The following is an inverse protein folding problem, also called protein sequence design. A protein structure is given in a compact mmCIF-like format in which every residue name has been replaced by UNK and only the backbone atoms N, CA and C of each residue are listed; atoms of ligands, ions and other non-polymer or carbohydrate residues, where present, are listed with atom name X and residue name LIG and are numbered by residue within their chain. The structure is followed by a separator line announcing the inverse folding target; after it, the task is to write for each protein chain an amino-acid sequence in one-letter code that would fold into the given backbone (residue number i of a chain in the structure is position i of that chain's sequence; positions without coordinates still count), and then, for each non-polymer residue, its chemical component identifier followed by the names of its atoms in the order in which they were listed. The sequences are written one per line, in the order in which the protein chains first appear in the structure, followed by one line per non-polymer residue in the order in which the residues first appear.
data_IF_946358524225
#
_entry.id   IF_946358524225
#
_cell.length_a   1.000
_cell.length_b   1.000
_cell.length_c   1.000
_cell.angle_alpha   90.00
_cell.angle_beta   90.00
_cell.angle_gamma   90.00
#
_symmetry.space_group_name_H-M   'P 1'
#
loop_
_entity.id
_entity.type
_entity.pdbx_description
1 polymer ?
#
# COMPACT_ATOMS: atom_id res chain seq x y z
N UNK A 1 -35.46 28.73 -11.50
CA UNK A 1 -34.76 27.39 -10.77
C UNK A 1 -34.93 26.47 -11.82
N UNK A 2 -33.73 26.24 -12.04
CA UNK A 2 -33.75 24.70 -13.45
C UNK A 2 -34.18 23.58 -13.18
N UNK A 3 -35.09 22.53 -13.74
CA UNK A 3 -35.50 21.26 -13.86
C UNK A 3 -34.39 20.58 -12.68
N UNK A 4 -33.41 20.60 -13.37
CA UNK A 4 -31.74 20.05 -12.15
C UNK A 4 -32.09 20.78 -11.08
N UNK A 5 -32.13 21.51 -10.92
CA UNK A 5 -32.25 22.21 -9.80
C UNK A 5 -32.97 21.85 -8.76
N UNK A 6 -34.41 22.05 -8.96
CA UNK A 6 -35.42 21.44 -8.71
C UNK A 6 -35.24 19.81 -8.17
N UNK A 7 -34.94 19.11 -8.85
CA UNK A 7 -34.14 17.87 -8.41
C UNK A 7 -32.95 17.40 -7.60
N UNK A 8 -32.13 18.38 -7.82
CA UNK A 8 -31.24 18.36 -6.97
C UNK A 8 -31.69 18.74 -5.49
N UNK A 9 -32.68 19.87 -5.37
CA UNK A 9 -33.75 20.01 -3.81
C UNK A 9 -34.26 19.21 -3.49
N UNK A 10 -35.39 18.52 -4.35
CA UNK A 10 -35.88 17.41 -3.61
C UNK A 10 -34.63 16.19 -2.72
N UNK A 11 -33.79 15.81 -3.76
CA UNK A 11 -32.72 14.64 -3.20
C UNK A 11 -31.84 15.23 -2.03
N UNK A 12 -32.13 16.40 -1.71
CA UNK A 12 -31.32 17.26 -0.50
C UNK A 12 -32.19 17.22 0.71
N UNK A 13 -33.19 17.50 0.35
CA UNK A 13 -34.73 17.40 1.46
C UNK A 13 -35.05 16.19 1.89
N UNK A 14 -34.74 15.08 1.06
CA UNK A 14 -35.00 13.59 1.67
C UNK A 14 -33.72 13.10 2.68
N UNK A 15 -32.13 13.50 1.90
CA UNK A 15 -31.01 13.01 2.73
C UNK A 15 -31.23 14.02 3.95
N UNK A 16 -31.38 15.49 4.14
CA UNK A 16 -31.53 15.64 5.47
C UNK A 16 -32.12 15.75 6.41
N UNK A 17 -33.38 15.08 5.57
CA UNK A 17 -33.91 14.35 7.18
C UNK A 17 -33.52 13.15 7.66
N UNK A 18 -32.55 12.12 7.27
CA UNK A 18 -32.04 11.19 7.50
C UNK A 18 -30.36 11.61 8.44
N UNK A 19 -30.04 12.33 7.43
CA UNK A 19 -28.59 12.93 8.18
C UNK A 19 -29.00 14.01 9.36
N UNK A 20 -29.96 14.93 9.73
CA UNK A 20 -30.34 15.78 10.63
C UNK A 20 -30.58 14.78 12.00
N UNK A 21 -30.78 13.02 11.84
CA UNK A 21 -30.97 12.57 13.20
C UNK A 21 -29.33 11.95 13.45
N UNK A 22 -28.71 10.85 12.21
CA UNK A 22 -27.42 10.52 12.59
C UNK A 22 -26.53 10.30 11.74
N UNK A 23 -26.00 11.52 11.99
CA UNK A 23 -24.76 11.86 10.40
C UNK A 23 -23.83 11.14 10.57
N UNK A 24 -23.38 10.74 9.22
CA UNK A 24 -22.23 9.67 9.29
C UNK A 24 -22.12 8.69 9.91
N UNK A 25 -23.35 7.66 10.05
CA UNK A 25 -23.39 6.78 10.80
C UNK A 25 -23.39 5.94 9.30
N UNK A 26 -23.42 4.13 9.45
CA UNK A 26 -23.30 3.13 8.19
C UNK A 26 -25.13 2.94 7.77
N UNK A 27 -25.79 3.18 8.96
CA UNK A 27 -27.26 3.61 8.05
C UNK A 27 -27.65 4.23 7.92
N UNK A 28 -27.05 5.62 7.79
CA UNK A 28 -27.05 7.00 7.23
C UNK A 28 -26.63 7.24 6.17
N UNK A 29 -25.16 7.00 6.00
CA UNK A 29 -24.48 6.30 4.44
C UNK A 29 -25.41 5.50 3.97
N UNK A 30 -25.91 4.07 4.33
CA UNK A 30 -26.90 3.08 3.24
C UNK A 30 -28.07 4.39 3.06
N UNK A 31 -28.67 4.83 3.51
CA UNK A 31 -29.78 5.71 3.47
C UNK A 31 -29.59 6.73 2.59
N UNK A 32 -28.62 6.99 2.60
CA UNK A 32 -28.20 8.33 1.71
C UNK A 32 -27.84 7.70 0.50
N UNK A 33 -27.12 6.02 -0.08
CA UNK A 33 -27.22 5.76 -0.96
C UNK A 33 -28.37 5.42 -1.78
N UNK A 34 -29.54 4.59 -0.97
CA UNK A 34 -30.77 3.84 -1.59
C UNK A 34 -31.55 5.40 -2.36
N UNK A 35 -31.14 6.61 -1.68
CA UNK A 35 -31.53 7.83 -2.09
C UNK A 35 -31.48 7.98 -3.71
N UNK A 36 -29.77 8.03 -3.68
CA UNK A 36 -28.75 8.30 -5.06
C UNK A 36 -29.38 7.56 -6.02
N UNK A 37 -29.90 6.19 -5.87
CA UNK A 37 -30.45 5.17 -6.80
C UNK A 37 -31.16 5.33 -7.46
N UNK A 38 -31.89 6.63 -7.02
CA UNK A 38 -33.40 7.25 -7.75
C UNK A 38 -32.99 7.51 -9.26
N UNK A 39 -31.42 8.20 -8.98
CA UNK A 39 -30.70 8.77 -10.50
C UNK A 39 -30.94 7.52 -11.80
N UNK A 40 -31.00 6.32 -11.48
CA UNK A 40 -31.05 5.34 -12.53
C UNK A 40 -32.39 5.07 -13.13
N UNK A 41 -33.24 5.77 -12.40
CA UNK A 41 -34.63 5.46 -12.77
C UNK A 41 -35.10 6.55 -13.58
N UNK A 42 -34.27 8.03 -13.75
CA UNK A 42 -34.15 9.07 -15.23
C UNK A 42 -33.95 8.54 -16.39
N UNK A 43 -33.15 7.65 -16.64
CA UNK A 43 -32.85 7.40 -17.67
C UNK A 43 -31.59 8.45 -18.27
N UNK A 44 -30.85 9.28 -17.30
CA UNK A 44 -30.32 10.58 -17.86
C UNK A 44 -28.87 9.21 -17.72
N UNK A 45 -28.24 10.31 -18.81
CA UNK A 45 -26.51 10.25 -19.57
C UNK A 45 -25.41 10.51 -18.02
N UNK A 46 -24.75 9.58 -18.21
CA UNK A 46 -23.49 9.86 -16.91
C UNK A 46 -23.12 11.06 -16.70
N UNK A 47 -22.97 12.35 -17.72
CA UNK A 47 -22.97 13.59 -17.69
C UNK A 47 -23.48 14.33 -16.62
N UNK A 48 -25.25 14.00 -16.99
CA UNK A 48 -26.09 14.16 -15.98
C UNK A 48 -25.61 13.92 -14.61
N UNK A 49 -25.69 12.72 -14.18
CA UNK A 49 -25.96 11.93 -12.88
C UNK A 49 -24.48 12.90 -12.30
N UNK A 50 -23.28 13.04 -12.91
CA UNK A 50 -22.08 13.81 -12.48
C UNK A 50 -22.57 15.33 -11.94
N UNK A 51 -23.16 15.79 -12.72
CA UNK A 51 -23.76 17.02 -12.37
C UNK A 51 -24.71 17.48 -11.08
N UNK A 52 -25.27 16.20 -10.64
CA UNK A 52 -26.26 16.81 -9.81
C UNK A 52 -25.53 16.06 -8.74
N UNK A 53 -24.35 15.07 -9.01
CA UNK A 53 -23.91 14.73 -7.53
C UNK A 53 -22.95 15.47 -7.21
N UNK A 54 -22.34 16.44 -8.09
CA UNK A 54 -21.71 17.42 -7.74
C UNK A 54 -22.30 18.74 -7.16
N UNK A 55 -23.75 19.00 -7.42
CA UNK A 55 -24.26 20.22 -6.98
C UNK A 55 -25.29 19.80 -5.71
N UNK A 56 -25.40 18.39 -5.20
CA UNK A 56 -25.70 18.09 -4.02
C UNK A 56 -24.65 17.93 -3.39
N UNK A 57 -23.40 17.86 -3.80
CA UNK A 57 -22.34 17.45 -2.68
C UNK A 57 -21.77 19.07 -2.05
N UNK A 58 -21.70 19.77 -2.65
CA UNK A 58 -21.66 20.88 -2.84
C UNK A 58 -23.04 21.49 -1.32
N UNK A 59 -24.49 21.51 -1.70
CA UNK A 59 -25.27 21.42 -0.28
C UNK A 59 -25.28 20.73 0.61
N UNK A 60 -24.56 19.64 0.55
CA UNK A 60 -24.45 18.88 1.46
C UNK A 60 -23.49 19.30 2.70
N UNK A 61 -21.87 19.15 1.96
CA UNK A 61 -20.98 19.93 2.81
C UNK A 61 -20.77 21.28 2.98
N UNK A 62 -22.19 22.22 2.68
CA UNK A 62 -22.21 23.10 3.32
C UNK A 62 -23.25 23.43 4.06
N UNK A 63 -23.52 22.88 4.33
CA UNK A 63 -24.89 22.16 5.67
C UNK A 63 -24.24 21.54 6.63
N UNK A 64 -23.51 20.24 6.35
CA UNK A 64 -22.81 19.55 7.06
C UNK A 64 -20.98 19.21 7.25
N UNK A 65 -20.25 20.46 6.55
CA UNK A 65 -19.10 21.15 6.46
C UNK A 65 -17.85 20.05 6.30
N UNK A 66 -18.47 18.61 6.10
CA UNK A 66 -17.45 17.71 5.18
C UNK A 66 -17.75 16.00 5.57
N UNK A 67 -17.28 15.49 4.83
CA UNK A 67 -18.11 14.06 4.66
C UNK A 67 -19.26 13.79 3.57
N UNK A 68 -19.55 14.48 2.47
CA UNK A 68 -20.50 14.76 1.84
C UNK A 68 -19.87 15.06 0.50
N UNK A 69 -18.78 15.13 0.07
CA UNK A 69 -18.13 15.53 -1.48
C UNK A 69 -18.39 14.21 -2.19
N UNK A 70 -18.80 14.45 -3.31
CA UNK A 70 -18.96 13.49 -4.69
C UNK A 70 -18.17 12.29 -4.72
N UNK A 71 -16.98 12.25 -4.40
CA UNK A 71 -16.62 10.56 -4.21
C UNK A 71 -17.20 10.03 -2.87
N UNK A 72 -18.06 10.47 -1.95
CA UNK A 72 -18.17 9.80 -0.71
C UNK A 72 -20.26 9.66 -1.19
N UNK A 73 -20.48 10.78 -1.81
CA UNK A 73 -21.71 10.17 -2.37
C UNK A 73 -21.97 8.83 -3.31
N UNK A 74 -20.70 8.98 -4.25
CA UNK A 74 -20.91 7.98 -5.36
C UNK A 74 -20.65 6.45 -4.19
N UNK A 75 -19.20 6.97 -2.93
CA UNK A 75 -19.29 5.83 -2.46
C UNK A 75 -20.74 4.83 -1.51
N UNK A 76 -21.09 6.03 -1.11
CA UNK A 76 -22.79 5.49 -1.08
C UNK A 76 -23.38 4.73 -1.50
N UNK A 77 -23.62 5.45 -2.66
CA UNK A 77 -24.89 5.05 -3.52
C UNK A 77 -24.04 3.71 -3.93
N UNK A 78 -22.94 2.75 -4.31
CA UNK A 78 -22.30 1.96 -4.56
C UNK A 78 -22.35 0.87 -2.89
N UNK A 79 -22.12 1.73 -1.85
CA UNK A 79 -22.63 1.22 -0.60
C UNK A 79 -23.98 0.50 -0.80
N UNK A 80 -24.66 0.87 -1.01
CA UNK A 80 -26.47 0.39 -1.20
C UNK A 80 -26.26 -0.61 -2.48
N UNK A 81 -25.91 -0.65 -3.33
CA UNK A 81 -25.98 -0.89 -3.89
C UNK A 81 -25.34 -2.44 -4.12
N UNK A 82 -24.08 -2.68 -3.80
CA UNK A 82 -23.54 -3.61 -3.33
C UNK A 82 -24.36 -4.52 -1.80
N UNK A 83 -24.59 -4.00 -1.22
CA UNK A 83 -25.25 -4.21 0.19
C UNK A 83 -26.81 -4.32 0.20
N UNK A 84 -27.23 -4.71 -0.36
CA UNK A 84 -29.12 -4.60 -0.56
C UNK A 84 -29.96 -4.56 1.21
N UNK A 85 -29.68 -5.75 1.57
CA UNK A 85 -30.01 -5.90 3.04
C UNK A 85 -29.11 -4.99 4.32
N UNK A 86 -29.76 -4.10 4.62
CA UNK A 86 -28.58 -3.30 5.54
C UNK A 86 -28.29 -4.44 7.01
N UNK A 87 -29.12 -5.22 7.35
CA UNK A 87 -28.91 -6.33 8.40
C UNK A 87 -27.78 -7.53 7.82
N UNK A 88 -27.40 -7.36 6.95
CA UNK A 88 -26.55 -7.86 6.46
C UNK A 88 -24.75 -7.02 6.21
N UNK A 89 -25.29 -5.98 6.89
CA UNK A 89 -24.55 -5.08 7.43
C UNK A 89 -23.33 -5.81 8.90
N UNK A 90 -22.33 -6.00 8.83
CA UNK A 90 -21.45 -5.99 9.55
C UNK A 90 -21.34 -4.91 10.57
N UNK A 91 -21.62 -4.50 11.87
CA UNK A 91 -21.33 -2.89 12.67
C UNK A 91 -20.00 -3.04 12.80
N UNK A 92 -18.64 -4.42 12.94
CA UNK A 92 -17.37 -4.16 13.26
C UNK A 92 -16.53 -3.64 11.93
N UNK A 93 -17.17 -3.37 10.89
CA UNK A 93 -16.40 -3.06 9.51
C UNK A 93 -17.13 -1.51 9.58
N UNK A 94 -15.86 -0.53 9.66
CA UNK A 94 -16.42 1.09 9.39
C UNK A 94 -16.70 0.75 7.50
N UNK A 95 -17.19 2.77 7.67
CA UNK A 95 -17.19 3.28 6.24
C UNK A 95 -16.55 3.00 5.85
N UNK A 96 -15.18 2.58 5.68
CA UNK A 96 -14.03 2.85 5.02
C UNK A 96 -13.38 1.80 4.26
N UNK A 97 -14.36 0.36 5.16
CA UNK A 97 -14.43 -0.84 4.17
C UNK A 97 -15.68 -0.93 3.54
N UNK A 98 -16.64 -0.12 3.75
CA UNK A 98 -17.73 -0.33 2.77
C UNK A 98 -17.18 0.59 1.63
N UNK A 99 -16.65 1.59 2.13
CA UNK A 99 -16.13 2.43 0.74
C UNK A 99 -15.54 1.78 -0.75
N UNK A 100 -14.45 1.15 0.09
CA UNK A 100 -13.85 -0.04 -0.53
C UNK A 100 -13.98 -1.49 -1.46
N UNK A 101 -14.90 -2.08 -0.67
CA UNK A 101 -15.91 -2.91 -0.82
C UNK A 101 -17.01 -2.95 -2.06
N UNK A 102 -17.39 -1.73 -1.93
CA UNK A 102 -18.33 -0.98 -2.93
C UNK A 102 -17.62 -0.43 -4.06
N UNK A 103 -16.19 -0.59 -4.23
CA UNK A 103 -15.96 -0.30 -5.48
C UNK A 103 -15.87 -1.46 -6.70
N UNK A 104 -15.69 -2.70 -5.71
CA UNK A 104 -15.14 -4.08 -6.24
C UNK A 104 -16.14 -4.75 -7.04
N UNK A 105 -16.53 -4.64 -8.30
CA UNK A 105 -17.39 -5.26 -9.69
C UNK A 105 -17.26 -6.78 -9.60
N UNK A 106 -16.52 -7.42 -9.41
CA UNK A 106 -16.61 -8.76 -8.86
C UNK A 106 -17.17 -9.24 -7.53
N UNK A 107 -18.59 -9.36 -7.73
CA UNK A 107 -19.32 -10.01 -6.46
C UNK A 107 -18.08 -10.86 -5.69
N UNK A 108 -17.92 -12.08 -6.01
CA UNK A 108 -17.35 -13.46 -5.71
C UNK A 108 -16.05 -12.44 -4.65
N UNK A 109 -15.43 -11.71 -5.20
CA UNK A 109 -14.08 -10.82 -4.87
C UNK A 109 -14.49 -10.49 -3.68
N UNK A 110 -15.09 -9.15 -3.54
CA UNK A 110 -15.90 -8.23 -2.65
C UNK A 110 -16.57 -9.72 -1.61
N UNK A 111 -17.33 -10.33 -1.83
CA UNK A 111 -17.81 -11.29 -0.85
C UNK A 111 -16.27 -11.99 0.25
N UNK A 112 -15.21 -12.62 -0.72
CA UNK A 112 -14.17 -13.68 -0.12
C UNK A 112 -13.98 -12.28 0.96
N UNK A 113 -13.69 -10.99 0.20
CA UNK A 113 -12.70 -9.88 1.16
C UNK A 113 -13.61 -9.41 2.14
N UNK A 114 -15.07 -9.58 2.40
CA UNK A 114 -15.29 -8.97 3.25
C UNK A 114 -15.96 -9.85 4.95
N UNK A 115 -15.87 -11.45 4.24
CA UNK A 115 -15.52 -12.15 4.84
C UNK A 115 -14.39 -12.54 5.93
N UNK A 116 -13.75 -12.21 4.95
CA UNK A 116 -11.81 -12.26 5.39
C UNK A 116 -11.31 -11.21 6.72
N UNK A 117 -12.37 -10.13 6.24
CA UNK A 117 -12.23 -9.00 7.28
C UNK A 117 -13.15 -9.22 8.55
N UNK A 118 -14.12 -9.64 8.16
CA UNK A 118 -15.13 -10.36 9.28
C UNK A 118 -14.48 -11.17 10.80
N UNK A 119 -14.01 -12.11 9.65
CA UNK A 119 -13.41 -13.42 10.61
C UNK A 119 -12.03 -13.13 10.97
N UNK A 120 -11.30 -12.59 10.70
CA UNK A 120 -9.70 -11.93 11.21
C UNK A 120 -9.61 -10.49 11.40
N UNK A 121 -11.13 -10.18 11.80
CA UNK A 121 -10.53 -8.23 12.20
C UNK A 121 -9.79 -7.56 11.23
N UNK A 122 -9.79 -7.51 9.92
CA UNK A 122 -9.14 -7.20 9.38
C UNK A 122 -9.26 -5.73 9.17
N UNK A 123 -8.58 -4.56 9.19
CA UNK A 123 -9.05 -3.03 9.47
C UNK A 123 -8.91 -2.82 7.74
N UNK A 124 -9.35 -1.52 7.51
CA UNK A 124 -9.56 -1.01 6.08
C UNK A 124 -8.47 -0.89 5.74
N UNK A 125 -6.77 -0.77 6.21
CA UNK A 125 -6.15 -0.90 5.48
C UNK A 125 -5.80 -2.02 4.89
N UNK A 126 -5.39 -2.82 5.63
CA UNK A 126 -5.29 -4.30 5.43
C UNK A 126 -6.05 -4.61 4.37
N UNK A 127 -7.45 -4.56 3.72
CA UNK A 127 -8.53 -4.47 2.89
C UNK A 127 -7.25 -3.90 1.50
N UNK A 128 -7.13 -2.63 1.67
CA UNK A 128 -6.23 -1.84 0.82
C UNK A 128 -5.35 -2.40 0.36
N UNK A 129 -4.38 -3.45 1.39
CA UNK A 129 -3.04 -3.78 0.43
C UNK A 129 -3.37 -4.73 0.05
N UNK A 130 -4.64 -6.03 0.58
CA UNK A 130 -4.77 -7.26 -0.58
C UNK A 130 -5.30 -6.90 -1.63
N UNK A 131 -5.56 -5.39 -1.79
CA UNK A 131 -6.23 -5.15 -3.26
C UNK A 131 -5.26 -4.83 -3.89
N UNK A 132 -4.20 -3.91 -3.64
CA UNK A 132 -2.56 -4.19 -4.23
C UNK A 132 -1.91 -4.67 -4.56
N UNK A 133 -2.08 -5.51 -3.61
CA UNK A 133 -1.31 -7.14 -3.61
C UNK A 133 -2.20 -8.43 -5.02
N UNK A 134 -3.03 -7.91 -5.13
CA UNK A 134 -4.06 -8.75 -5.85
C UNK A 134 -3.74 -8.50 -7.05
N UNK A 135 -3.89 -6.60 -7.36
CA UNK A 135 -3.40 -6.07 -8.95
C UNK A 135 -2.13 -6.90 -9.27
N UNK A 136 -1.04 -6.18 -7.94
CA UNK A 136 0.14 -6.64 -8.37
C UNK A 136 0.75 -7.64 -9.02
N UNK A 137 0.15 -8.84 -8.19
CA UNK A 137 0.07 -10.31 -8.83
C UNK A 137 -0.62 -10.55 -10.26
N UNK A 138 -1.55 -9.66 -10.59
CA UNK A 138 -2.14 -9.89 -11.62
C UNK A 138 -1.55 -9.32 -12.99
N UNK A 139 -0.30 -8.52 -13.21
CA UNK A 139 0.33 -7.87 -14.17
C UNK A 139 1.86 -8.54 -14.10
N UNK A 140 2.16 -9.22 -15.16
CA UNK A 140 3.33 -9.67 -15.26
C UNK A 140 4.30 -8.62 -15.80
N UNK A 141 5.24 -8.77 -14.46
CA UNK A 141 6.18 -7.93 -15.03
C UNK A 141 7.47 -8.24 -14.29
N UNK A 142 8.50 -7.56 -14.06
CA UNK A 142 9.84 -7.73 -13.10
C UNK A 142 9.70 -7.67 -11.72
N UNK A 143 8.90 -6.94 -11.38
CA UNK A 143 8.45 -5.94 -10.04
C UNK A 143 7.90 -6.85 -9.63
N UNK A 144 6.22 -7.73 -10.09
CA UNK A 144 5.59 -8.87 -9.82
C UNK A 144 5.86 -10.06 -9.50
N UNK A 145 7.05 -10.31 -10.01
CA UNK A 145 8.08 -11.73 -9.83
C UNK A 145 9.29 -11.51 -8.68
N UNK A 146 9.98 -10.29 -8.67
CA UNK A 146 10.69 -10.10 -7.58
C UNK A 146 9.73 -10.19 -6.04
N UNK A 147 8.33 -9.53 -6.55
CA UNK A 147 7.79 -9.37 -4.92
C UNK A 147 7.08 -11.00 -4.36
N UNK A 148 6.84 -11.91 -5.86
CA UNK A 148 6.91 -13.09 -5.42
C UNK A 148 7.59 -14.03 -5.14
N UNK A 149 8.90 -14.34 -5.78
CA UNK A 149 10.46 -14.54 -4.71
C UNK A 149 10.61 -14.09 -3.37
N UNK A 150 10.13 -12.98 -2.80
CA UNK A 150 10.75 -12.26 -2.31
C UNK A 150 9.74 -13.16 -0.92
N UNK A 151 7.99 -12.91 -1.30
CA UNK A 151 7.48 -13.60 -0.29
C UNK A 151 7.35 -15.15 0.08
N UNK A 152 8.13 -15.96 -1.14
CA UNK A 152 8.07 -17.19 -1.21
C UNK A 152 8.79 -17.24 -0.45
N UNK A 153 10.18 -16.85 -0.03
CA UNK A 153 11.79 -17.13 0.57
C UNK A 153 11.17 -16.49 2.14
N UNK A 154 10.19 -15.31 2.15
CA UNK A 154 9.84 -15.11 3.76
C UNK A 154 9.32 -16.56 4.29
N UNK A 155 8.33 -16.82 3.63
CA UNK A 155 7.16 -17.70 3.91
C UNK A 155 8.71 -19.01 4.05
N UNK A 156 9.37 -19.39 3.51
CA UNK A 156 10.34 -20.13 3.85
C UNK A 156 11.25 -20.37 4.94
N UNK A 157 11.61 -18.89 5.12
CA UNK A 157 12.39 -18.69 6.01
C UNK A 157 12.03 -18.35 7.42
N UNK A 158 10.64 -17.76 7.61
CA UNK A 158 9.84 -17.94 8.86
C UNK A 158 9.66 -19.49 9.08
N UNK A 159 9.36 -20.21 8.48
CA UNK A 159 9.04 -21.73 8.67
C UNK A 159 10.34 -22.36 9.34
N UNK A 160 11.46 -22.16 8.59
CA UNK A 160 12.66 -23.17 8.71
C UNK A 160 13.41 -22.65 9.84
N UNK A 161 13.67 -21.06 10.07
CA UNK A 161 14.64 -20.61 10.94
C UNK A 161 13.48 -19.94 12.08
N UNK A 162 12.55 -20.22 12.08
CA UNK A 162 11.43 -19.96 13.46
C UNK A 162 12.41 -20.08 14.64
N UNK A 163 13.37 -21.27 15.23
CA UNK A 163 13.90 -20.86 16.23
C UNK A 163 14.99 -19.88 16.67
N UNK A 164 15.74 -19.62 15.35
CA UNK A 164 16.53 -18.49 15.01
C UNK A 164 15.36 -17.36 15.18
N UNK A 165 14.98 -16.78 14.86
CA UNK A 165 13.87 -15.56 15.21
C UNK A 165 13.46 -15.52 16.59
N UNK A 166 13.16 -16.73 17.57
CA UNK A 166 12.62 -16.93 18.58
C UNK A 166 13.76 -16.53 19.51
N UNK A 167 14.94 -17.01 19.22
CA UNK A 167 16.11 -16.99 19.60
C UNK A 167 16.54 -15.59 19.86
N UNK A 168 15.93 -14.49 19.22
CA UNK A 168 16.24 -12.99 18.66
C UNK A 168 17.65 -12.97 18.29
N UNK A 169 18.04 -13.99 17.48
CA UNK A 169 19.71 -13.72 17.21
C UNK A 169 19.23 -11.88 16.55
N UNK A 170 20.99 -11.65 15.97
CA UNK A 170 20.54 -10.21 15.69
C UNK A 170 20.43 -9.98 14.03
N UNK A 171 19.62 -8.83 13.68
CA UNK A 171 18.90 -8.65 12.74
C UNK A 171 20.59 -8.80 11.12
N UNK A 172 21.62 -9.06 11.66
CA UNK A 172 22.88 -9.18 10.56
C UNK A 172 22.74 -10.68 10.40
N UNK A 173 22.48 -11.66 11.45
CA UNK A 173 22.30 -13.01 11.25
C UNK A 173 21.37 -13.81 10.56
N UNK A 174 20.33 -12.80 11.12
CA UNK A 174 18.96 -13.54 10.60
C UNK A 174 19.07 -12.89 8.85
N UNK A 175 19.58 -11.65 8.76
CA UNK A 175 19.72 -11.07 7.17
C UNK A 175 20.57 -11.86 6.44
N UNK A 176 21.63 -13.14 6.98
CA UNK A 176 22.68 -14.01 6.46
C UNK A 176 22.06 -15.17 6.44
N UNK A 177 21.22 -15.70 7.00
CA UNK A 177 20.11 -16.84 6.58
C UNK A 177 19.51 -16.23 5.69
N UNK A 178 19.01 -15.20 5.50
CA UNK A 178 17.10 -15.37 4.58
C UNK A 178 18.40 -15.03 2.79
N UNK A 179 19.48 -14.80 3.24
CA UNK A 179 20.32 -14.20 1.95
C UNK A 179 20.13 -15.86 1.10
N UNK A 180 20.52 -16.91 2.15
CA UNK A 180 20.72 -18.13 1.21
C UNK A 180 18.96 -18.77 0.79
N UNK A 181 18.55 -18.56 1.06
CA UNK A 181 17.05 -18.38 0.95
C UNK A 181 16.58 -17.52 -0.59
N UNK A 182 16.78 -16.49 -0.49
CA UNK A 182 16.97 -15.52 -1.59
C UNK A 182 17.90 -16.13 -2.80
N UNK A 183 18.74 -16.37 -2.30
CA UNK A 183 19.94 -16.70 -3.42
C UNK A 183 19.40 -17.94 -3.98
N UNK A 184 19.03 -18.76 -3.39
CA UNK A 184 18.55 -20.30 -4.24
C UNK A 184 16.88 -19.60 -4.86
N UNK A 185 16.35 -19.12 -4.59
CA UNK A 185 15.07 -18.28 -5.68
C UNK A 185 15.38 -17.58 -6.47
N UNK A 186 16.32 -17.03 -6.55
CA UNK A 186 16.90 -16.11 -7.71
C UNK A 186 17.33 -16.42 -8.78
N UNK A 187 18.14 -17.88 -8.47
CA UNK A 187 18.98 -19.08 -9.63
C UNK A 187 18.21 -19.51 -10.35
N UNK A 188 16.94 -20.02 -9.97
CA UNK A 188 16.21 -20.57 -10.59
C UNK A 188 14.84 -19.42 -11.42
N UNK A 189 15.28 -18.24 -10.97
CA UNK A 189 14.43 -17.35 -11.93
C UNK A 189 14.87 -16.52 -12.91
N UNK A 190 14.37 -15.48 -13.67
CA UNK A 190 15.22 -14.71 -14.18
C UNK A 190 16.18 -13.88 -14.25
N UNK A 191 16.37 -13.81 -12.37
CA UNK A 191 16.80 -12.83 -11.87
C UNK A 191 18.39 -13.90 -11.78
N UNK A 192 18.64 -14.85 -12.30
CA UNK A 192 19.69 -15.90 -11.66
C UNK A 192 21.15 -15.12 -11.87
N UNK A 193 21.57 -14.01 -12.88
CA UNK A 193 22.47 -12.77 -13.37
C UNK A 193 22.90 -12.37 -11.99
N UNK A 194 21.63 -11.98 -11.07
CA UNK A 194 21.91 -10.68 -9.88
C UNK A 194 22.45 -11.60 -8.90
N UNK A 195 23.31 -10.81 -7.75
CA UNK A 195 23.91 -11.21 -6.93
C UNK A 195 22.99 -10.87 -5.61
N UNK A 196 23.00 -11.56 -4.44
CA UNK A 196 22.85 -11.18 -2.90
C UNK A 196 23.94 -11.06 -2.43
N UNK A 197 23.98 -9.63 -1.35
CA UNK A 197 25.42 -9.51 -0.35
C UNK A 197 24.21 -8.93 0.48
N UNK A 198 25.03 -9.17 1.82
CA UNK A 198 24.68 -8.71 2.66
C UNK A 198 25.61 -7.40 3.02
N UNK A 199 25.05 -6.49 4.09
CA UNK A 199 26.24 -5.61 3.72
C UNK A 199 27.45 -4.86 3.17
N UNK A 200 26.41 -4.51 1.74
CA UNK A 200 27.09 -4.99 1.00
C UNK A 200 27.37 -3.53 0.60
N UNK A 201 29.26 -3.00 0.88
CA UNK A 201 29.03 -1.04 0.90
C UNK A 201 30.13 -0.95 -0.36
N UNK A 202 30.30 -1.33 -1.49
CA UNK A 202 31.28 -1.38 -3.01
C UNK A 202 31.34 -1.04 -3.75
N UNK A 203 31.10 -0.24 -4.49
CA UNK A 203 31.55 -0.12 -6.10
C UNK A 203 33.06 0.22 -6.13
N UNK A 204 34.06 -0.88 -6.84
CA UNK A 204 35.05 -0.46 -7.48
C UNK A 204 36.08 0.18 -6.16
N UNK A 205 36.39 -0.19 -5.25
CA UNK A 205 37.33 0.48 -3.65
C UNK A 205 36.73 1.84 -3.60
N UNK A 206 35.30 2.22 -3.79
CA UNK A 206 34.46 3.67 -3.29
C UNK A 206 33.14 2.86 -2.58
N UNK A 207 32.94 4.07 -1.12
CA UNK A 207 31.79 3.55 -0.47
C UNK A 207 30.69 4.28 -1.22
N UNK A 208 29.38 3.74 -1.37
CA UNK A 208 28.57 4.36 -1.69
C UNK A 208 27.65 5.40 -1.05
N UNK A 209 27.80 6.89 -1.09
CA UNK A 209 27.53 7.97 -0.42
C UNK A 209 26.06 8.56 -1.19
N UNK A 210 24.86 8.89 -0.52
CA UNK A 210 23.75 9.48 -1.31
C UNK A 210 24.00 11.09 -0.23
N UNK A 211 23.57 12.65 -0.63
CA UNK A 211 23.30 13.99 0.02
C UNK A 211 21.98 13.97 0.08
N UNK A 212 21.67 14.15 1.28
CA UNK A 212 20.35 14.38 1.31
C UNK A 212 20.14 15.90 1.46
N UNK A 213 18.94 16.54 1.26
CA UNK A 213 18.54 17.50 1.43
C UNK A 213 19.26 18.67 2.12
N UNK A 214 20.03 18.28 3.43
CA UNK A 214 20.79 18.61 4.22
C UNK A 214 22.04 18.69 3.76
N UNK A 215 22.77 17.87 3.10
CA UNK A 215 24.13 17.91 2.64
C UNK A 215 24.49 16.85 3.50
N UNK A 216 24.23 15.97 4.16
CA UNK A 216 24.86 15.35 4.98
C UNK A 216 25.17 13.83 3.97
N UNK A 217 26.09 13.01 4.05
CA UNK A 217 26.75 12.37 3.30
C UNK A 217 26.42 11.15 3.98
N UNK A 218 25.62 10.62 3.54
CA UNK A 218 24.77 8.88 4.16
C UNK A 218 25.17 7.56 3.52
N UNK A 219 26.10 6.95 3.93
CA UNK A 219 26.66 5.71 3.67
C UNK A 219 25.28 4.94 3.85
N UNK A 220 25.44 4.52 2.29
CA UNK A 220 24.25 3.46 2.12
C UNK A 220 24.47 1.98 1.97
N UNK A 221 24.43 1.54 3.78
CA UNK A 221 24.88 0.21 3.82
C UNK A 221 23.28 -0.25 4.56
N UNK A 222 22.59 -0.71 3.06
CA UNK A 222 21.23 -1.96 3.22
C UNK A 222 22.13 -3.05 3.86
N UNK A 223 20.88 -3.84 5.09
CA UNK A 223 21.24 -4.94 5.41
C UNK A 223 21.61 -5.67 4.37
N UNK A 224 20.50 -6.15 3.20
CA UNK A 224 20.74 -6.63 2.11
C UNK A 224 20.33 -6.35 0.94
N UNK A 225 20.78 -6.83 -0.22
CA UNK A 225 20.92 -5.90 -1.18
C UNK A 225 20.66 -7.25 -2.38
N UNK A 226 20.30 -6.54 -3.87
CA UNK A 226 20.44 -7.83 -4.33
C UNK A 226 20.52 -6.77 -5.48
N UNK A 227 21.42 -7.13 -6.75
CA UNK A 227 22.18 -6.46 -7.83
C UNK A 227 23.05 -6.99 -8.87
N UNK A 228 23.33 -6.23 -9.90
CA UNK A 228 23.93 -7.63 -10.89
C UNK A 228 25.45 -6.77 -10.77
N UNK A 229 26.21 -6.76 -9.84
CA UNK A 229 27.45 -5.16 -9.69
C UNK A 229 28.13 -4.67 -11.06
N UNK A 230 26.59 -4.07 -11.54
CA UNK A 230 27.01 -2.99 -12.76
C UNK A 230 26.59 -3.96 -13.96
N UNK A 231 26.63 -5.29 -14.32
CA UNK A 231 26.70 -6.00 -15.41
C UNK A 231 25.38 -5.78 -16.30
N UNK A 232 24.38 -5.39 -15.61
CA UNK A 232 23.03 -5.06 -15.92
C UNK A 232 22.67 -3.70 -16.09
N UNK A 233 22.98 -2.42 -16.87
CA UNK A 233 22.88 -1.23 -16.86
C UNK A 233 21.31 -0.90 -16.75
N UNK A 234 20.31 -1.46 -17.56
CA UNK A 234 19.14 -1.38 -17.57
C UNK A 234 18.39 -1.23 -16.17
N UNK A 235 18.48 -1.92 -15.18
CA UNK A 235 18.41 -2.34 -14.03
C UNK A 235 19.34 -3.17 -13.55
N UNK A 236 20.48 -2.62 -12.81
CA UNK A 236 21.47 -2.94 -12.13
C UNK A 236 20.94 -3.38 -10.98
N UNK A 237 20.25 -2.68 -10.14
CA UNK A 237 19.79 -2.28 -8.91
C UNK A 237 18.28 -2.83 -8.52
N UNK A 238 18.30 -4.59 -8.00
CA UNK A 238 16.73 -4.87 -7.54
C UNK A 238 16.13 -4.95 -6.54
N UNK A 239 16.92 -5.67 -5.44
CA UNK A 239 16.45 -5.09 -4.36
C UNK A 239 17.00 -5.20 -3.15
N UNK A 240 16.52 -3.92 -2.42
CA UNK A 240 17.21 -3.57 -0.77
C UNK A 240 16.18 -3.55 0.33
N UNK A 241 17.04 -4.82 1.19
CA UNK A 241 16.16 -4.88 2.22
C UNK A 241 16.78 -4.06 3.94
N UNK A 242 15.89 -3.74 4.32
CA UNK A 242 16.03 -3.19 6.26
C UNK A 242 15.23 -4.10 6.51
N UNK A 243 15.91 -4.92 7.76
CA UNK A 243 15.85 -5.95 8.90
C UNK A 243 15.75 -5.10 10.29
N UNK A 244 15.03 -4.63 11.14
CA UNK A 244 14.62 -4.86 12.37
C UNK A 244 13.95 -5.20 13.20
N UNK A 245 14.13 -5.27 14.67
CA UNK A 245 13.63 -5.74 15.85
C UNK A 245 12.50 -4.51 16.03
N UNK A 246 11.35 -5.29 16.57
CA UNK A 246 10.12 -4.18 16.84
C UNK A 246 10.67 -3.43 18.02
N UNK A 247 11.39 -4.05 18.75
CA UNK A 247 11.51 -3.26 19.83
C UNK A 247 13.26 -2.15 19.56
N UNK A 248 13.26 -1.63 18.38
CA UNK A 248 13.99 -0.36 17.94
C UNK A 248 13.88 0.46 18.49
N UNK A 249 14.64 1.53 18.21
CA UNK A 249 13.45 3.11 18.52
C UNK A 249 13.17 3.38 17.22
N UNK A 250 12.32 4.28 17.70
CA UNK A 250 11.66 5.10 16.33
C UNK A 250 12.06 5.80 15.44
N UNK A 251 12.72 6.30 15.64
CA UNK A 251 14.62 7.22 14.69
C UNK A 251 15.00 6.12 13.89
N UNK A 252 15.46 5.01 14.41
CA UNK A 252 16.14 4.06 13.70
C UNK A 252 15.40 3.26 12.83
N UNK A 253 14.10 3.11 13.12
CA UNK A 253 13.50 2.65 11.77
C UNK A 253 12.54 3.48 11.20
N UNK A 254 12.32 4.73 11.23
CA UNK A 254 12.37 6.27 10.49
C UNK A 254 13.38 6.00 9.36
N UNK A 255 14.68 5.98 10.04
CA UNK A 255 15.77 6.15 9.18
C UNK A 255 15.74 5.09 8.41
N UNK A 256 15.70 4.18 8.32
CA UNK A 256 15.71 2.50 7.21
C UNK A 256 14.90 2.93 6.71
N UNK A 257 13.40 3.17 6.65
CA UNK A 257 12.33 3.85 5.98
C UNK A 257 12.53 4.91 4.71
N UNK A 258 13.42 5.70 5.60
CA UNK A 258 13.21 6.67 4.54
C UNK A 258 14.89 6.30 3.88
N UNK A 259 15.63 5.60 4.35
CA UNK A 259 16.89 5.03 2.88
C UNK A 259 15.78 4.39 1.74
N UNK A 260 15.23 3.67 2.08
CA UNK A 260 14.28 3.08 1.06
C UNK A 260 13.37 3.56 0.57
N UNK A 261 13.20 4.43 0.91
CA UNK A 261 12.24 5.53 -0.02
C UNK A 261 13.60 6.06 -0.74
N UNK A 262 14.51 6.43 -0.29
CA UNK A 262 15.87 7.18 -1.34
C UNK A 262 16.04 6.18 -2.24
N UNK A 263 16.20 5.00 -1.51
CA UNK A 263 16.72 4.09 -2.63
C UNK A 263 15.64 3.49 -3.86
N UNK A 264 14.69 3.67 -4.05
CA UNK A 264 13.56 2.80 -4.66
C UNK A 264 12.96 4.26 -5.65
N UNK A 265 13.65 5.50 -5.68
CA UNK A 265 13.50 6.56 -6.80
C UNK A 265 13.88 6.13 -7.63
N UNK A 266 13.29 6.49 -8.63
CA UNK A 266 13.59 6.30 -10.44
C UNK A 266 14.66 7.01 -10.80
N UNK A 267 14.67 8.20 -10.08
CA UNK A 267 16.40 8.98 -10.05
C UNK A 267 16.25 10.06 -9.20
N UNK A 268 17.09 11.08 -8.58
CA UNK A 268 17.67 11.57 -8.07
C UNK A 268 17.33 12.92 -9.01
N UNK A 269 16.51 13.76 -9.67
CA UNK A 269 16.28 14.57 -10.52
C UNK A 269 16.68 16.31 -9.58
N UNK A 270 16.76 16.25 -7.77
CA UNK A 270 16.68 17.07 -6.92
C UNK A 270 18.28 16.94 -5.58
N UNK A 271 18.86 16.03 -6.11
CA UNK A 271 20.33 16.05 -5.52
C UNK A 271 21.67 16.29 -6.55
N UNK A 272 22.36 17.36 -6.25
CA UNK A 272 23.43 17.34 -6.93
C UNK A 272 24.97 17.20 -6.15
N UNK A 273 25.51 16.41 -7.04
CA UNK A 273 26.79 15.89 -6.71
C UNK A 273 27.67 16.97 -5.95
N UNK A 274 28.71 17.19 -5.69
CA UNK A 274 29.57 17.82 -5.05
C UNK A 274 30.55 18.27 -6.53
N UNK A 275 30.53 17.58 -7.63
CA UNK A 275 31.46 18.15 -8.73
C UNK A 275 30.54 18.83 -9.71
N UNK A 276 28.89 18.89 -9.51
CA UNK A 276 28.01 19.23 -10.59
C UNK A 276 28.30 18.84 -11.54
N UNK A 277 28.71 17.61 -11.76
CA UNK A 277 28.88 16.88 -13.37
C UNK A 277 28.11 14.77 -13.12
N UNK A 278 28.18 14.64 -11.98
CA UNK A 278 28.40 13.16 -11.55
C UNK A 278 26.74 13.01 -10.72
N UNK A 279 25.73 12.50 -11.42
CA UNK A 279 25.12 11.60 -10.16
C UNK A 279 25.06 10.71 -9.58
N UNK A 280 25.15 9.97 -8.66
CA UNK A 280 25.80 8.71 -7.64
C UNK A 280 25.08 7.87 -8.48
N UNK A 281 25.98 7.42 -9.33
CA UNK A 281 25.62 6.62 -10.63
C UNK A 281 25.07 5.34 -10.39
N UNK A 282 24.83 4.71 -9.09
CA UNK A 282 24.46 3.30 -8.72
C UNK A 282 23.68 3.23 -7.26
N UNK A 283 22.91 4.34 -7.05
CA UNK A 283 22.83 4.52 -5.54
C UNK A 283 20.72 4.54 -5.40
N UNK A 284 20.44 5.15 -6.53
CA UNK A 284 18.83 4.63 -6.67
C UNK A 284 18.69 3.72 -7.76
N UNK A 285 17.45 3.56 -8.17
CA UNK A 285 16.86 2.65 -8.94
C UNK A 285 16.57 1.25 -8.47
N UNK A 286 16.95 1.33 -7.33
CA UNK A 286 16.02 -0.09 -7.07
C UNK A 286 14.93 -0.39 -6.82
N UNK A 287 14.14 -1.37 -7.95
CA UNK A 287 12.82 -1.94 -8.00
C UNK A 287 12.33 -2.20 -6.98
N UNK A 288 12.88 -2.45 -5.89
CA UNK A 288 11.80 -2.83 -4.52
C UNK A 288 12.74 -2.96 -3.70
N UNK A 289 12.01 -1.45 -2.45
CA UNK A 289 12.61 -1.78 -1.60
C UNK A 289 11.88 -2.49 -0.23
N UNK A 290 12.10 -3.23 0.42
CA UNK A 290 11.32 -3.85 1.53
C UNK A 290 12.23 -3.35 3.30
N UNK A 291 11.14 -3.11 4.17
CA UNK A 291 11.12 -3.10 5.37
C UNK A 291 10.94 -3.93 6.35
N UNK A 292 11.79 -4.69 7.18
CA UNK A 292 11.17 -5.94 7.42
C UNK A 292 11.47 -6.07 9.12
N UNK A 293 10.30 -6.25 9.86
CA UNK A 293 10.04 -5.75 10.95
C UNK A 293 9.81 -6.91 11.90
N UNK A 294 10.77 -7.42 12.84
CA UNK A 294 9.86 -8.49 13.12
C UNK A 294 9.66 -8.48 14.75
N UNK A 295 8.65 -8.82 14.73
CA UNK A 295 7.89 -8.88 16.38
C UNK A 295 8.10 -10.03 17.03
N UNK A 296 8.67 -10.82 17.59
CA UNK A 296 8.48 -11.82 18.88
C UNK A 296 7.71 -11.96 19.33
N UNK A 297 7.61 -10.93 20.42
CA UNK A 297 6.49 -11.11 21.15
C UNK A 297 5.06 -11.49 20.77
N UNK A 298 4.95 -11.09 19.59
CA UNK A 298 3.75 -10.89 18.88
C UNK A 298 3.89 -12.16 17.67
N UNK A 299 4.99 -13.02 17.94
CA UNK A 299 5.05 -13.87 16.67
C UNK A 299 4.81 -13.42 15.38
N UNK A 300 5.36 -12.47 15.01
CA UNK A 300 5.03 -11.90 13.89
C UNK A 300 5.89 -11.06 12.92
N UNK A 301 6.04 -10.69 11.98
CA UNK A 301 6.47 -9.67 10.98
C UNK A 301 5.57 -8.65 10.66
N UNK A 302 6.24 -7.90 10.36
CA UNK A 302 5.97 -6.23 9.32
C UNK A 302 6.30 -6.13 8.31
N UNK A 303 6.08 -6.09 7.01
CA UNK A 303 6.41 -6.25 5.80
C UNK A 303 5.79 -4.93 5.38
N UNK A 304 6.63 -4.09 5.37
CA UNK A 304 6.58 -2.75 4.17
C UNK A 304 7.01 -2.76 2.64
N UNK A 305 6.95 -2.81 1.42
CA UNK A 305 7.15 -2.63 0.00
C UNK A 305 7.21 -1.12 -0.26
N UNK A 306 8.13 -0.97 -0.72
CA UNK A 306 8.46 0.44 -1.22
C UNK A 306 8.91 0.58 -2.82
N UNK A 307 8.29 1.11 -3.61
CA UNK A 307 8.62 1.68 -5.17
C UNK A 307 8.22 3.32 -5.11
N UNK A 308 9.02 3.58 -6.58
CA UNK A 308 9.19 4.43 -6.88
C UNK A 308 8.99 5.66 -5.74
N UNK A 309 10.06 5.45 -4.65
CA UNK A 309 9.96 6.58 -3.75
C UNK A 309 8.81 6.40 -2.59
N UNK A 310 8.16 5.79 -2.76
CA UNK A 310 6.67 5.70 -1.68
C UNK A 310 6.32 4.31 -1.25
N UNK A 311 6.01 4.63 -0.03
CA UNK A 311 5.50 2.99 0.49
C UNK A 311 4.08 2.73 -0.61
N UNK A 312 3.99 1.09 -1.12
CA UNK A 312 3.07 0.86 -1.69
C UNK A 312 1.99 0.09 -1.05
N UNK A 313 2.71 -1.10 -0.64
CA UNK A 313 1.80 -1.60 0.43
C UNK A 313 2.24 -2.38 1.84
N UNK A 314 1.72 -2.53 2.00
CA UNK A 314 2.76 -3.50 3.68
C UNK A 314 1.54 -4.72 4.02
N UNK A 315 1.94 -5.65 4.89
CA UNK A 315 1.77 -6.76 5.27
C UNK A 315 1.95 -7.31 6.22
N UNK A 316 1.52 -8.14 7.54
CA UNK A 316 1.72 -8.35 8.71
C UNK A 316 1.41 -10.02 8.42
N UNK A 317 2.23 -10.88 8.75
CA UNK A 317 2.70 -11.94 8.38
C UNK A 317 2.84 -12.73 9.85
N UNK A 318 2.21 -13.83 10.46
CA UNK A 318 2.03 -14.96 11.75
C UNK A 318 3.59 -15.61 10.99
N UNK A 319 4.27 -15.97 12.55
CA UNK A 319 5.49 -17.22 12.20
C UNK A 319 5.18 -18.20 13.77
#
# INVERSE_FOLDING_TARGET
MTETDCFVDKLYSEIIKILSTSPKTLRSNWEVGRILTKFDQLQAGSSYKALILKRLAIKLNSTFKEGYGEFNLKSMENFYKNFLDFEEVCPQLTWTHYSILGRIGNEFKRKKLFLECIENNRNSRWLRNQLKFNTINAVDSPTSTLIQIFLKVNQAFLSKEVDSIILNLSERSLCAQMMMYLRHELDISTFREYHVDVEYNRNDSKIKTIIDNDMKVIAITCDLIVHSRGQIIAQDNLLAVEMKKSTAKKEEKDKDRNRLIALTKDSYDDVWSFDGITLPEHVCGYLLGVYYEINVLNRSVLLEFYRKGKLDFEQKVAF
#
